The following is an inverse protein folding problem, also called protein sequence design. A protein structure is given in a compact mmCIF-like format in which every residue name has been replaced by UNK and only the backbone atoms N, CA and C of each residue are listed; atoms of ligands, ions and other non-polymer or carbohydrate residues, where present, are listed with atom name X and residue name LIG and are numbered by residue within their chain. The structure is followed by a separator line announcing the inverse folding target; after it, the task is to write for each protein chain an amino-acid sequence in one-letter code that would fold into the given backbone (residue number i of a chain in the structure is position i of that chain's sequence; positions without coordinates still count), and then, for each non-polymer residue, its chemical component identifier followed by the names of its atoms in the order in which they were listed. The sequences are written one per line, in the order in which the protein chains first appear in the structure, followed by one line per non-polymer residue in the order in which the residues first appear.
data_IF_136283666474
#
_entry.id   IF_136283666474
#
_cell.length_a   1.000
_cell.length_b   1.000
_cell.length_c   1.000
_cell.angle_alpha   90.00
_cell.angle_beta   90.00
_cell.angle_gamma   90.00
#
_symmetry.space_group_name_H-M   'P 1'
#
loop_
_entity.id
_entity.type
_entity.pdbx_description
1 polymer ?
#
# COMPACT_ATOMS: atom_id res chain seq x y z
N UNK A 1 21.30 -11.08 -62.39
CA UNK A 1 21.79 -11.14 -61.40
C UNK A 1 20.65 -10.02 -61.30
N UNK A 2 19.71 -10.77 -60.73
CA UNK A 2 18.56 -10.02 -60.18
C UNK A 2 17.66 -10.80 -58.82
N UNK A 3 18.26 -11.68 -58.33
CA UNK A 3 17.46 -12.53 -57.15
C UNK A 3 18.34 -12.36 -55.69
N UNK A 4 19.37 -11.04 -55.77
CA UNK A 4 19.67 -11.12 -54.33
C UNK A 4 19.37 -9.25 -53.88
N UNK A 5 18.98 -8.32 -55.12
CA UNK A 5 18.19 -7.26 -54.67
C UNK A 5 17.07 -7.22 -53.97
N UNK A 6 16.09 -8.41 -54.40
CA UNK A 6 14.87 -8.71 -53.75
C UNK A 6 14.87 -9.26 -52.54
N UNK A 7 15.80 -9.65 -51.26
CA UNK A 7 16.23 -10.13 -50.45
C UNK A 7 16.76 -9.17 -49.82
N UNK A 8 17.27 -7.59 -49.54
CA UNK A 8 18.20 -7.15 -49.30
C UNK A 8 16.76 -6.27 -48.80
N UNK A 9 15.89 -6.00 -50.12
CA UNK A 9 14.38 -4.82 -50.63
C UNK A 9 13.17 -5.51 -49.34
N UNK A 10 13.69 -6.71 -48.92
CA UNK A 10 12.62 -7.58 -47.99
C UNK A 10 13.14 -7.36 -46.44
N UNK A 11 13.97 -7.66 -45.78
CA UNK A 11 14.98 -7.20 -44.63
C UNK A 11 14.46 -6.21 -44.01
N UNK A 12 14.65 -4.31 -44.83
CA UNK A 12 14.77 -3.11 -44.60
C UNK A 12 12.87 -2.56 -43.91
N UNK A 13 12.63 -3.44 -44.27
CA UNK A 13 10.49 -3.47 -43.41
C UNK A 13 10.33 -3.79 -42.05
N UNK A 14 11.56 -4.07 -41.52
CA UNK A 14 10.93 -4.85 -40.10
C UNK A 14 11.54 -4.71 -38.99
N UNK A 15 12.13 -3.21 -39.43
CA UNK A 15 12.97 -2.25 -37.91
C UNK A 15 12.42 -0.84 -38.07
N UNK A 16 12.16 -0.84 -36.90
CA UNK A 16 10.63 0.52 -36.73
C UNK A 16 9.61 1.20 -36.80
N UNK A 17 8.14 0.63 -36.78
CA UNK A 17 7.14 0.71 -36.95
C UNK A 17 6.12 0.86 -35.99
N UNK A 18 6.03 0.07 -34.40
CA UNK A 18 5.77 -0.32 -33.86
C UNK A 18 5.21 1.48 -32.98
N UNK A 19 4.47 2.18 -33.91
CA UNK A 19 3.75 3.44 -33.47
C UNK A 19 2.81 3.03 -32.89
N UNK A 20 2.24 2.66 -31.54
CA UNK A 20 1.59 2.58 -30.54
C UNK A 20 0.42 3.49 -31.61
N UNK A 21 -1.09 2.54 -31.28
CA UNK A 21 -2.18 2.85 -31.45
C UNK A 21 -2.27 4.27 -30.89
N UNK A 22 -2.32 5.20 -31.94
CA UNK A 22 -3.28 6.29 -31.62
C UNK A 22 -5.09 6.00 -32.59
N UNK A 23 -5.10 5.28 -30.85
CA UNK A 23 -6.78 5.78 -31.48
C UNK A 23 -7.17 7.25 -30.89
N UNK A 24 -7.34 8.49 -31.56
CA UNK A 24 -8.04 9.03 -31.39
C UNK A 24 -9.07 9.60 -31.06
N UNK A 25 -9.66 9.17 -29.60
CA UNK A 25 -11.22 9.74 -29.02
C UNK A 25 -12.15 10.11 -30.27
N UNK A 26 -13.84 9.65 -29.73
CA UNK A 26 -14.68 10.15 -29.22
C UNK A 26 -15.51 9.43 -28.80
N UNK A 27 -15.95 9.40 -26.98
CA UNK A 27 -17.08 9.28 -26.82
C UNK A 27 -17.69 7.90 -25.78
N UNK A 28 -17.08 7.66 -25.08
CA UNK A 28 -17.98 7.02 -23.82
C UNK A 28 -17.36 6.81 -22.73
N UNK A 29 -16.08 7.22 -22.04
CA UNK A 29 -15.83 6.97 -20.90
C UNK A 29 -14.87 8.12 -20.11
N UNK A 30 -15.29 8.79 -19.58
CA UNK A 30 -14.76 10.08 -18.59
C UNK A 30 -15.08 9.32 -17.26
N UNK A 31 -15.18 8.04 -16.89
CA UNK A 31 -15.31 7.11 -15.94
C UNK A 31 -13.97 5.75 -16.12
N UNK A 32 -13.00 6.08 -17.17
CA UNK A 32 -12.06 4.94 -17.13
C UNK A 32 -10.54 5.20 -15.93
N UNK A 33 -10.57 4.69 -14.96
CA UNK A 33 -10.50 5.18 -14.09
C UNK A 33 -9.38 3.35 -14.02
N UNK A 34 -8.93 3.05 -15.74
CA UNK A 34 -8.48 2.43 -15.60
C UNK A 34 -7.21 1.51 -14.49
N UNK A 35 -7.20 0.40 -14.15
CA UNK A 35 -5.41 0.47 -13.20
C UNK A 35 -4.44 0.51 -14.38
N UNK A 36 -3.34 0.96 -13.79
CA UNK A 36 -2.10 1.27 -14.67
C UNK A 36 -1.86 -0.19 -14.87
N UNK A 37 -1.31 -0.48 -16.66
CA UNK A 37 -0.77 -1.89 -16.46
C UNK A 37 0.25 -2.02 -16.25
N UNK A 38 0.77 -3.29 -15.39
CA UNK A 38 1.85 -3.67 -14.24
C UNK A 38 2.24 -4.33 -15.21
N UNK A 39 3.50 -4.16 -15.53
CA UNK A 39 4.52 -5.08 -16.35
C UNK A 39 4.83 -6.40 -16.38
N UNK A 40 4.17 -6.61 -14.73
CA UNK A 40 4.70 -8.31 -14.41
C UNK A 40 3.73 -8.78 -14.14
N UNK A 41 2.29 -8.24 -14.38
CA UNK A 41 0.89 -8.94 -14.51
C UNK A 41 0.13 -9.17 -13.36
N UNK A 42 0.73 -8.59 -12.02
CA UNK A 42 0.10 -9.21 -10.87
C UNK A 42 -0.64 -7.55 -10.29
N UNK A 43 -1.85 -7.80 -10.60
CA UNK A 43 -3.05 -7.23 -10.02
C UNK A 43 -3.94 -7.74 -8.90
N UNK A 44 -3.63 -6.58 -8.05
CA UNK A 44 -4.30 -7.32 -6.18
C UNK A 44 -5.62 -6.40 -6.15
N UNK A 45 -6.42 -7.79 -6.60
CA UNK A 45 -7.81 -7.58 -6.55
C UNK A 45 -8.40 -7.48 -5.06
N UNK A 46 -9.30 -6.46 -4.84
CA UNK A 46 -9.88 -6.07 -3.01
C UNK A 46 -9.84 -7.44 -2.75
N UNK A 47 -10.47 -8.27 -2.42
CA UNK A 47 -10.70 -9.21 -2.06
C UNK A 47 -9.49 -9.96 -1.49
N UNK A 48 -8.50 -9.41 -2.11
CA UNK A 48 -7.10 -10.26 -2.06
C UNK A 48 -6.21 -9.14 -0.93
N UNK A 49 -6.68 -7.95 -0.96
CA UNK A 49 -6.13 -6.69 0.02
C UNK A 49 -7.00 -7.14 1.26
N UNK A 50 -7.70 -7.36 1.33
CA UNK A 50 -8.76 -7.75 2.15
C UNK A 50 -8.06 -8.68 3.25
N UNK A 51 -8.14 -9.77 2.53
CA UNK A 51 -7.53 -11.27 3.70
C UNK A 51 -6.14 -10.85 3.79
N UNK A 52 -5.47 -10.20 2.91
CA UNK A 52 -4.14 -9.98 4.03
C UNK A 52 -4.07 -9.29 4.88
N UNK A 53 -4.95 -8.12 5.26
CA UNK A 53 -5.28 -7.07 5.80
C UNK A 53 -5.67 -7.89 7.29
N UNK A 54 -6.85 -8.65 6.89
CA UNK A 54 -7.34 -9.51 8.04
C UNK A 54 -5.87 -10.53 8.38
N UNK A 55 -5.06 -11.10 8.03
CA UNK A 55 -4.23 -12.18 7.98
C UNK A 55 -2.97 -11.46 9.15
N UNK A 56 -3.13 -9.97 8.92
CA UNK A 56 -1.69 -9.03 9.52
C UNK A 56 -2.75 -9.14 10.78
N UNK A 57 -3.74 -8.70 10.79
CA UNK A 57 -4.33 -8.28 12.53
C UNK A 57 -4.71 -9.40 13.05
N UNK A 58 -5.23 -10.54 12.25
CA UNK A 58 -5.18 -11.87 13.28
C UNK A 58 -3.60 -12.76 14.03
N UNK A 59 -2.91 -12.32 13.27
CA UNK A 59 -0.94 -12.68 13.46
C UNK A 59 -1.11 -13.40 14.78
N UNK A 60 -0.02 -12.79 15.49
CA UNK A 60 0.50 -13.33 16.83
C UNK A 60 -0.07 -12.76 17.73
N UNK A 61 -0.78 -11.23 17.53
CA UNK A 61 -1.53 -10.67 18.08
C UNK A 61 -2.69 -11.22 18.93
N UNK A 62 -3.46 -12.58 18.80
CA UNK A 62 -4.65 -12.09 19.25
C UNK A 62 -4.42 -13.53 19.99
N UNK A 63 -2.93 -14.38 19.84
CA UNK A 63 -2.60 -15.21 20.94
C UNK A 63 -2.01 -14.85 22.19
N UNK A 64 -1.04 -13.56 21.94
CA UNK A 64 -0.10 -12.79 23.09
C UNK A 64 -0.94 -12.20 23.51
N UNK A 65 -1.76 -11.14 23.33
CA UNK A 65 -2.19 -9.82 23.73
C UNK A 65 -3.26 -10.56 25.12
N UNK A 66 -4.32 -11.56 25.26
CA UNK A 66 -5.06 -11.68 26.44
C UNK A 66 -4.72 -11.93 28.01
N UNK A 67 -3.28 -13.03 27.86
CA UNK A 67 -2.87 -13.36 28.57
C UNK A 67 -2.14 -11.79 29.51
N UNK A 68 -1.84 -11.08 28.94
CA UNK A 68 -0.95 -9.98 29.55
C UNK A 68 -1.57 -9.26 29.73
N UNK A 69 -2.83 -8.95 29.11
CA UNK A 69 -4.07 -7.48 29.58
C UNK A 69 -4.78 -8.10 30.68
N UNK A 70 -4.58 -9.48 30.99
CA UNK A 70 -5.47 -10.49 31.99
C UNK A 70 -4.86 -9.59 33.12
N UNK A 71 -3.36 -10.44 33.17
CA UNK A 71 -2.54 -10.73 34.30
C UNK A 71 -2.59 -9.23 35.17
N UNK A 72 -2.48 -8.30 34.27
CA UNK A 72 -2.25 -6.53 34.30
C UNK A 72 -3.78 -6.09 34.89
N UNK A 73 -4.73 -6.45 34.35
CA UNK A 73 -5.96 -5.49 34.84
C UNK A 73 -6.58 -6.91 36.10
N UNK A 74 -6.52 -8.07 36.68
CA UNK A 74 -7.17 -8.82 37.67
C UNK A 74 -8.94 -8.89 37.50
N UNK A 75 -9.17 -8.28 36.24
CA UNK A 75 -10.85 -8.68 36.18
C UNK A 75 -11.03 -8.39 35.20
N UNK A 76 -12.07 -9.73 34.80
CA UNK A 76 -12.58 -10.49 33.23
C UNK A 76 -13.30 -8.99 32.74
N UNK A 77 -14.28 -8.10 33.67
CA UNK A 77 -14.99 -7.16 32.87
C UNK A 77 -14.07 -6.01 32.14
N UNK A 78 -13.09 -5.34 32.81
CA UNK A 78 -12.36 -4.40 31.96
C UNK A 78 -11.52 -5.09 30.87
N UNK A 79 -11.14 -6.55 31.05
CA UNK A 79 -10.79 -6.98 29.42
C UNK A 79 -11.76 -7.13 28.76
N UNK A 80 -13.07 -6.99 28.69
CA UNK A 80 -14.36 -7.09 27.97
C UNK A 80 -14.28 -5.43 27.27
N UNK A 81 -14.32 -4.96 28.37
CA UNK A 81 -14.06 -2.43 27.86
C UNK A 81 -12.95 -2.39 26.85
N UNK A 82 -12.08 -2.76 27.16
CA UNK A 82 -10.72 -2.80 26.83
C UNK A 82 -10.98 -2.97 25.09
N UNK A 83 -11.75 -4.69 24.83
CA UNK A 83 -11.79 -5.47 23.86
C UNK A 83 -12.44 -4.64 22.95
N UNK A 84 -13.59 -4.17 23.17
CA UNK A 84 -14.56 -2.57 22.48
C UNK A 84 -14.07 -1.34 22.26
N UNK A 85 -13.13 -1.05 23.18
CA UNK A 85 -12.40 0.49 22.84
C UNK A 85 -11.33 0.50 21.88
N UNK A 86 -10.46 -0.73 22.03
CA UNK A 86 -9.51 -1.01 21.19
C UNK A 86 -9.61 -0.95 19.22
N UNK A 87 -10.72 -1.47 19.23
CA UNK A 87 -10.94 -1.53 17.90
C UNK A 87 -11.76 0.21 17.21
N UNK A 88 -12.47 0.82 18.09
CA UNK A 88 -13.29 1.76 18.51
C UNK A 88 -12.11 2.63 17.95
N UNK A 89 -10.82 2.63 18.90
CA UNK A 89 -9.81 3.76 18.44
C UNK A 89 -9.16 3.21 17.21
N UNK A 90 -9.11 2.29 16.76
CA UNK A 90 -8.46 1.99 15.58
C UNK A 90 -9.37 2.44 14.86
N UNK A 91 -11.12 2.26 14.02
CA UNK A 91 -11.77 2.27 13.21
C UNK A 91 -11.70 4.49 13.47
N UNK A 92 -11.62 5.24 14.07
CA UNK A 92 -10.87 6.26 13.96
C UNK A 92 -9.96 6.65 13.14
N UNK A 93 -8.63 6.15 13.71
CA UNK A 93 -7.57 6.02 12.94
C UNK A 93 -7.64 5.15 11.38
N UNK A 94 -8.25 4.13 11.14
CA UNK A 94 -8.74 4.05 9.58
C UNK A 94 -9.60 5.29 8.94
N UNK A 95 -10.69 5.97 9.61
CA UNK A 95 -11.55 6.66 9.34
C UNK A 95 -10.56 7.95 8.51
N UNK A 96 -9.57 8.77 9.32
CA UNK A 96 -8.81 9.57 8.95
C UNK A 96 -8.09 8.67 7.97
N UNK A 97 -7.50 7.50 8.00
CA UNK A 97 -6.58 7.29 6.93
C UNK A 97 -7.18 6.87 5.51
N UNK A 98 -8.39 6.49 5.36
CA UNK A 98 -9.50 6.56 4.46
C UNK A 98 -9.43 7.36 3.57
N UNK A 99 -9.75 8.87 4.16
CA UNK A 99 -9.92 10.32 3.39
C UNK A 99 -8.40 10.30 2.83
N UNK A 100 -7.56 9.98 3.59
CA UNK A 100 -6.03 10.23 2.64
C UNK A 100 -5.95 9.13 1.84
N UNK A 101 -6.41 7.80 1.82
CA UNK A 101 -6.31 6.66 0.65
C UNK A 101 -7.14 7.63 -0.22
N UNK A 102 -7.80 8.11 -0.28
CA UNK A 102 -9.08 8.75 -1.41
C UNK A 102 -8.03 9.96 -1.49
N UNK A 103 -7.51 11.04 -1.47
CA UNK A 103 -6.68 11.95 -1.93
C UNK A 103 -6.00 11.78 -3.08
N UNK A 104 -4.97 10.10 -2.87
CA UNK A 104 -4.09 10.13 -3.64
C UNK A 104 -4.00 8.95 -4.48
N UNK A 105 -5.02 8.63 -5.76
CA UNK A 105 -5.22 7.05 -5.67
C UNK A 105 -4.32 6.48 -6.86
N UNK A 106 -3.15 7.06 -7.29
CA UNK A 106 -2.50 6.66 -8.25
C UNK A 106 -1.15 6.17 -7.73
N UNK A 107 -0.45 6.71 -6.85
CA UNK A 107 0.61 6.43 -6.58
C UNK A 107 0.99 5.30 -5.48
N UNK A 108 1.43 4.31 -5.51
CA UNK A 108 1.81 2.93 -4.24
C UNK A 108 2.91 3.34 -3.69
N UNK A 109 2.46 3.48 -2.14
CA UNK A 109 3.44 3.66 -1.59
C UNK A 109 3.44 4.19 0.06
N UNK A 110 2.38 3.74 0.59
CA UNK A 110 2.18 3.56 1.93
C UNK A 110 2.79 5.07 2.52
N UNK A 111 2.35 4.99 3.46
CA UNK A 111 3.11 6.36 4.70
C UNK A 111 3.82 7.08 4.59
N UNK A 112 5.34 6.58 3.77
CA UNK A 112 6.11 7.30 3.01
C UNK A 112 5.90 8.24 2.26
N UNK A 113 5.39 7.39 1.12
CA UNK A 113 4.85 8.38 0.07
C UNK A 113 4.01 9.50 0.27
N UNK A 114 3.50 9.17 0.95
CA UNK A 114 2.51 10.06 1.95
C UNK A 114 2.91 11.07 2.05
N UNK A 115 3.77 11.01 2.99
CA UNK A 115 5.12 12.14 3.77
C UNK A 115 5.74 13.16 3.11
N UNK A 116 5.70 12.34 1.87
CA UNK A 116 6.77 12.90 0.21
C UNK A 116 6.29 14.03 -0.15
N UNK A 117 4.87 13.95 -0.18
CA UNK A 117 4.45 14.86 -0.74
C UNK A 117 3.58 15.79 0.11
N UNK A 118 3.20 15.15 1.16
CA UNK A 118 2.75 16.70 2.47
C UNK A 118 4.12 17.59 2.86
N UNK A 119 5.30 17.09 2.61
CA UNK A 119 6.21 18.09 3.23
C UNK A 119 7.07 18.13 1.75
N UNK A 120 6.57 19.16 1.30
CA UNK A 120 8.33 18.84 0.32
C UNK A 120 9.57 19.56 0.74
N UNK A 121 10.05 20.37 1.82
CA UNK A 121 10.66 21.01 2.58
C UNK A 121 10.95 20.83 3.39
N UNK A 122 12.26 19.92 4.49
CA UNK A 122 13.19 19.49 4.22
C UNK A 122 12.79 17.66 3.49
N UNK A 123 13.58 17.34 2.88
CA UNK A 123 13.36 15.44 2.41
C UNK A 123 13.73 14.82 3.47
N UNK A 124 13.35 13.86 3.67
CA UNK A 124 13.25 12.12 4.65
C UNK A 124 13.18 13.15 6.34
N UNK A 125 12.72 14.22 6.45
CA UNK A 125 13.24 14.47 8.26
C UNK A 125 11.67 13.31 8.95
N UNK A 126 10.44 13.81 8.66
CA UNK A 126 9.91 12.91 8.95
C UNK A 126 9.69 11.46 8.88
N UNK A 127 9.51 10.78 8.04
CA UNK A 127 9.62 9.84 7.41
C UNK A 127 10.97 9.10 8.55
N UNK A 128 11.52 9.63 8.68
CA UNK A 128 12.93 9.93 10.02
C UNK A 128 12.39 9.67 10.83
N UNK A 129 11.65 10.72 11.93
CA UNK A 129 11.51 10.83 13.17
C UNK A 129 10.87 9.64 13.52
N UNK A 130 9.74 9.59 12.07
CA UNK A 130 8.45 8.47 12.51
C UNK A 130 9.35 6.99 12.91
N UNK A 131 10.50 6.25 12.27
CA UNK A 131 11.44 5.96 12.33
C UNK A 131 12.28 5.70 13.69
N UNK A 132 12.64 6.60 14.21
CA UNK A 132 13.43 6.57 15.37
C UNK A 132 12.50 6.98 16.46
N UNK A 133 11.23 7.31 16.26
CA UNK A 133 9.93 7.30 17.24
C UNK A 133 9.60 5.44 17.79
N UNK A 134 9.69 5.20 16.22
CA UNK A 134 9.06 3.67 16.36
C UNK A 134 9.85 2.72 17.10
N UNK A 135 11.31 2.89 16.92
CA UNK A 135 12.82 2.17 16.88
C UNK A 135 12.78 2.82 18.81
N UNK A 136 12.67 3.98 19.00
CA UNK A 136 12.61 4.46 20.51
C UNK A 136 11.59 3.59 21.33
N UNK A 137 10.35 3.30 20.74
CA UNK A 137 9.25 3.06 21.44
C UNK A 137 9.54 1.44 21.63
N UNK A 138 9.71 1.24 20.41
CA UNK A 138 10.16 -0.37 20.34
C UNK A 138 11.64 -1.02 21.86
N UNK A 139 12.56 0.07 21.68
CA UNK A 139 13.79 -0.08 23.09
C UNK A 139 12.76 0.01 24.30
N UNK A 140 12.19 0.99 24.38
CA UNK A 140 11.94 1.05 25.60
C UNK A 140 10.60 0.24 26.26
N UNK A 141 9.41 -0.38 25.22
CA UNK A 141 8.84 -1.77 25.45
C UNK A 141 9.59 -2.78 26.05
N UNK A 142 10.68 -2.79 25.19
CA UNK A 142 11.24 -3.77 25.42
C UNK A 142 12.01 -4.37 26.81
N UNK A 143 12.67 -3.02 27.24
CA UNK A 143 13.42 -2.63 28.66
C UNK A 143 12.35 -2.90 29.55
N UNK A 144 11.15 -2.81 29.11
CA UNK A 144 10.20 -2.74 30.44
C UNK A 144 9.40 -4.19 30.85
N UNK A 145 9.75 -5.04 30.12
CA UNK A 145 9.30 -6.29 30.20
C UNK A 145 9.98 -7.17 30.65
N UNK A 146 11.22 -7.01 31.02
CA UNK A 146 12.00 -7.86 31.90
C UNK A 146 12.23 -7.46 33.17
#
# INVERSE_FOLDING_TARGET
MSNIDNALHSQVLDTNGDTQTEDVQEGNDALAVGPPSNPLGHEVTLLSAVMLNVGVMLGAGIYSVPGVVLNSVGSIGLLFVFWVLAPLFALCGLMVYSEYASMFPKRSGGEVVYLEQAYPRPRFFVPVTFAVTSVLLSCVLSVRIE
#
